data_IF_870232654633
#
_entry.id   IF_870232654633
#
_cell.length_a   1.000
_cell.length_b   1.000
_cell.length_c   1.000
_cell.angle_alpha   90.00
_cell.angle_beta   90.00
_cell.angle_gamma   90.00
#
_symmetry.space_group_name_H-M   'P 1'
#
loop_
_entity.id
_entity.type
_entity.pdbx_description
1 polymer ?
#
# COMPACT_ATOMS: atom_id res chain seq x y z
N UNK A 1 3.03 -45.30 -14.18
CA UNK A 1 3.75 -43.67 -13.50
C UNK A 1 2.60 -42.46 -13.69
N UNK A 2 1.86 -41.90 -13.30
CA UNK A 2 0.88 -40.59 -13.08
C UNK A 2 1.66 -39.77 -11.94
N UNK A 3 2.17 -39.19 -12.63
CA UNK A 3 2.28 -37.66 -11.45
C UNK A 3 1.40 -36.83 -11.67
N UNK A 4 0.33 -36.70 -10.64
CA UNK A 4 -0.38 -35.71 -10.25
C UNK A 4 0.77 -34.27 -10.38
N UNK A 5 0.39 -33.29 -10.70
CA UNK A 5 0.67 -31.97 -10.93
C UNK A 5 -0.40 -31.54 -9.49
N UNK A 6 0.50 -31.21 -8.64
CA UNK A 6 -0.68 -30.36 -7.39
C UNK A 6 -0.32 -28.78 -7.34
N UNK A 7 -1.22 -27.96 -7.61
CA UNK A 7 -1.52 -26.97 -8.45
C UNK A 7 -1.20 -26.06 -6.77
N UNK A 8 -0.44 -25.48 -6.44
CA UNK A 8 -0.54 -24.88 -5.24
C UNK A 8 -1.02 -23.61 -5.21
N UNK A 9 -1.86 -22.97 -4.88
CA UNK A 9 -2.66 -22.28 -4.59
C UNK A 9 -2.25 -20.84 -4.14
N UNK A 10 -1.26 -20.20 -4.28
CA UNK A 10 -0.87 -19.21 -3.67
C UNK A 10 -1.67 -18.44 -2.49
N UNK A 11 -1.71 -18.81 -1.17
CA UNK A 11 -2.26 -18.03 -0.24
C UNK A 11 -2.06 -16.89 -0.23
N UNK A 12 -3.06 -15.96 -0.81
CA UNK A 12 -3.33 -14.31 -0.67
C UNK A 12 -3.08 -13.88 0.55
N UNK A 13 -1.59 -13.67 1.63
CA UNK A 13 -1.41 -12.93 2.65
C UNK A 13 -1.62 -11.27 3.04
N UNK A 14 -2.55 -10.94 3.36
CA UNK A 14 -3.36 -9.62 3.53
C UNK A 14 -2.21 -8.86 4.84
N UNK A 15 -1.60 -7.89 4.60
CA UNK A 15 -0.85 -7.03 6.24
C UNK A 15 -1.96 -6.53 6.53
N UNK A 16 -2.05 -6.48 7.96
CA UNK A 16 -3.43 -5.39 8.82
C UNK A 16 -3.44 -4.47 9.25
N UNK A 17 -3.79 -3.02 9.17
CA UNK A 17 -3.84 -2.60 9.66
C UNK A 17 -4.60 -2.00 10.71
N UNK A 18 -4.73 -3.10 11.75
CA UNK A 18 -5.25 -2.94 13.28
C UNK A 18 -5.45 -1.47 13.72
N UNK A 19 -6.38 -0.89 13.16
CA UNK A 19 -6.97 0.09 14.02
C UNK A 19 -7.69 1.28 12.32
N UNK A 20 -8.35 0.98 11.98
CA UNK A 20 -9.23 1.95 11.24
C UNK A 20 -10.17 1.15 10.01
N UNK A 21 -11.53 1.05 10.64
CA UNK A 21 -13.04 0.75 9.50
C UNK A 21 -12.65 -0.95 9.39
N UNK A 22 -13.29 -1.78 9.77
CA UNK A 22 -13.42 -2.50 9.10
C UNK A 22 -13.94 -2.82 7.77
N UNK A 23 -14.06 -2.32 6.91
CA UNK A 23 -14.52 -1.74 5.40
C UNK A 23 -13.58 -1.11 4.07
N UNK A 24 -12.33 -1.08 4.75
CA UNK A 24 -11.17 -0.93 3.65
C UNK A 24 -10.15 -2.10 3.13
N UNK A 25 -9.49 -2.02 1.92
CA UNK A 25 -8.84 -3.16 1.72
C UNK A 25 -7.74 -2.81 2.32
N UNK A 26 -6.45 -3.83 2.66
CA UNK A 26 -5.31 -4.23 3.35
C UNK A 26 -4.25 -3.21 2.71
N UNK A 27 -3.70 -2.15 3.23
CA UNK A 27 -2.49 -1.38 2.78
C UNK A 27 -1.30 -2.02 3.34
N UNK A 28 -0.03 -2.62 2.31
CA UNK A 28 1.26 -2.91 2.53
C UNK A 28 1.79 -1.95 2.79
N UNK A 29 2.94 -2.20 3.33
CA UNK A 29 3.78 -1.54 3.99
C UNK A 29 5.15 -2.08 3.15
N UNK A 30 5.73 -1.20 2.01
CA UNK A 30 6.26 -1.86 0.66
C UNK A 30 7.77 -0.51 0.31
N UNK A 31 8.93 -1.58 0.78
CA UNK A 31 9.85 -0.42 1.03
C UNK A 31 10.88 -0.84 -1.13
N UNK A 32 10.16 -1.58 -1.76
CA UNK A 32 10.28 -1.85 -3.05
C UNK A 32 9.46 -1.51 -3.70
N UNK A 33 8.45 -0.31 -3.74
CA UNK A 33 7.24 0.11 -4.27
C UNK A 33 8.10 1.35 -4.26
N UNK A 34 8.03 2.14 -5.51
CA UNK A 34 8.26 3.47 -5.98
C UNK A 34 7.56 4.60 -5.45
N UNK A 35 6.10 3.90 -5.37
CA UNK A 35 4.62 4.27 -5.56
C UNK A 35 3.56 4.03 -4.81
N UNK A 36 3.04 5.00 -4.66
CA UNK A 36 1.57 4.21 -3.59
C UNK A 36 0.65 3.59 -4.53
N UNK A 37 -0.36 2.69 -4.52
CA UNK A 37 -1.30 2.01 -5.43
C UNK A 37 -2.28 1.52 -4.53
N UNK A 38 -3.34 1.92 -5.20
CA UNK A 38 -4.42 1.49 -4.73
C UNK A 38 -5.70 0.72 -6.15
N UNK A 39 -6.27 -0.56 -5.47
CA UNK A 39 -6.78 -1.42 -6.90
C UNK A 39 -8.43 -0.97 -6.50
N UNK A 40 -8.52 -0.23 -5.78
CA UNK A 40 -10.33 0.56 -5.44
C UNK A 40 -10.43 1.33 -5.24
N UNK A 41 -10.95 2.27 -6.32
CA UNK A 41 -11.52 3.58 -6.50
C UNK A 41 -12.53 4.08 -5.64
N UNK A 42 -13.26 3.76 -4.52
CA UNK A 42 -14.37 4.15 -3.42
C UNK A 42 -13.17 4.64 -2.57
N UNK A 43 -11.65 3.91 -2.23
CA UNK A 43 -10.18 4.30 -1.16
C UNK A 43 -10.45 6.14 -1.50
N UNK A 44 -10.57 6.39 -2.67
CA UNK A 44 -10.17 7.91 -3.19
C UNK A 44 -10.99 9.17 -2.78
N UNK A 45 -10.65 9.98 -2.28
CA UNK A 45 -11.15 11.53 -1.70
C UNK A 45 -11.31 11.81 -2.55
N UNK A 46 -10.77 11.81 -3.70
CA UNK A 46 -10.23 13.02 -4.90
C UNK A 46 -9.39 11.77 -5.76
N UNK A 47 -9.98 12.06 -7.09
CA UNK A 47 -9.21 11.27 -8.12
C UNK A 47 -9.15 12.34 -9.59
N UNK A 48 -8.07 11.95 -10.27
CA UNK A 48 -8.11 13.24 -11.68
C UNK A 48 -7.47 12.56 -12.61
N UNK A 49 -7.49 12.55 -13.68
CA UNK A 49 -6.76 11.71 -15.04
C UNK A 49 -5.51 12.22 -14.77
N UNK A 50 -4.49 11.12 -14.95
CA UNK A 50 -3.13 11.74 -15.34
C UNK A 50 -2.57 12.92 -16.56
N UNK A 51 -1.71 13.23 -16.13
CA UNK A 51 -1.67 14.69 -17.71
C UNK A 51 -1.05 14.14 -18.44
N UNK A 52 -0.42 12.99 -18.17
CA UNK A 52 0.62 12.72 -19.28
C UNK A 52 0.93 10.97 -19.07
N UNK A 53 1.15 10.13 -19.95
CA UNK A 53 1.43 8.53 -20.09
C UNK A 53 2.58 8.31 -18.76
N UNK A 54 1.74 7.33 -17.79
CA UNK A 54 2.76 7.30 -17.05
C UNK A 54 2.92 5.46 -16.68
N UNK A 55 3.50 4.88 -17.12
CA UNK A 55 3.37 3.47 -17.04
C UNK A 55 4.30 3.06 -15.54
N UNK A 56 3.76 2.63 -15.17
CA UNK A 56 4.19 1.80 -13.49
C UNK A 56 4.88 -0.03 -13.75
N UNK A 57 5.86 -0.13 -13.40
CA UNK A 57 6.67 -1.15 -13.55
C UNK A 57 6.53 -2.34 -12.56
N UNK A 58 5.26 -3.41 -12.57
CA UNK A 58 5.16 -4.50 -11.79
C UNK A 58 5.81 -5.15 -10.96
N UNK A 59 5.97 -5.83 -10.39
CA UNK A 59 7.07 -6.75 -9.30
C UNK A 59 7.17 -7.92 -10.50
N UNK A 60 6.04 -8.69 -11.37
CA UNK A 60 6.08 -9.49 -12.61
C UNK A 60 6.92 -8.84 -13.64
N UNK A 61 7.63 -7.71 -13.48
CA UNK A 61 8.20 -6.62 -14.98
C UNK A 61 6.91 -6.43 -16.03
N UNK A 62 6.04 -6.81 -15.97
CA UNK A 62 4.42 -6.07 -16.39
C UNK A 62 4.61 -4.69 -16.46
N UNK A 63 4.15 -4.43 -17.31
CA UNK A 63 3.91 -2.48 -17.57
C UNK A 63 2.54 -2.28 -17.70
N UNK A 64 1.96 -1.40 -16.48
CA UNK A 64 0.33 -0.91 -16.61
C UNK A 64 0.62 0.47 -16.36
N UNK A 65 -0.90 1.02 -17.40
CA UNK A 65 -1.24 2.36 -17.18
C UNK A 65 -2.16 2.42 -16.06
N UNK A 66 -1.71 3.17 -14.96
CA UNK A 66 -2.74 3.70 -14.09
C UNK A 66 -3.89 4.51 -14.48
N UNK A 67 -5.22 4.30 -14.18
CA UNK A 67 -6.69 4.83 -14.59
C UNK A 67 -6.45 6.12 -13.98
N UNK A 68 -5.95 6.61 -13.03
CA UNK A 68 -6.19 7.73 -12.22
C UNK A 68 -5.11 7.96 -11.00
N UNK A 69 -4.96 9.29 -10.51
CA UNK A 69 -3.72 9.79 -9.58
C UNK A 69 -4.83 10.59 -8.25
N UNK A 70 -4.92 10.56 -7.33
CA UNK A 70 -6.12 10.93 -6.42
C UNK A 70 -4.87 11.15 -4.73
N UNK A 71 -5.90 10.95 -3.63
CA UNK A 71 -5.64 11.38 -2.33
C UNK A 71 -6.76 9.79 -1.66
N UNK A 72 -6.03 9.56 -0.55
CA UNK A 72 -6.38 8.26 -0.15
C UNK A 72 -6.14 8.88 1.00
N UNK A 73 -7.02 8.47 2.05
CA UNK A 73 -7.28 8.59 3.63
C UNK A 73 -7.18 7.68 4.63
N UNK A 74 -5.67 7.27 4.99
CA UNK A 74 -5.92 6.33 5.36
C UNK A 74 -5.95 6.33 7.40
N UNK A 75 -5.91 7.54 7.72
CA UNK A 75 -6.61 8.02 9.31
C UNK A 75 -6.23 9.29 8.51
N UNK A 76 -7.33 10.07 9.95
CA UNK A 76 -6.93 11.68 9.91
C UNK A 76 -5.43 12.57 9.89
N UNK A 77 -4.54 11.94 10.63
CA UNK A 77 -3.09 11.55 10.25
C UNK A 77 -2.72 11.21 9.40
N UNK A 78 -2.63 10.54 8.53
CA UNK A 78 -2.48 9.47 7.58
C UNK A 78 -2.85 10.03 6.14
N UNK A 79 -2.77 10.74 5.30
CA UNK A 79 -3.21 11.43 3.86
C UNK A 79 -1.80 10.46 3.06
N UNK A 80 -2.30 9.85 2.39
CA UNK A 80 -1.38 9.45 1.00
C UNK A 80 -1.77 10.81 -0.35
N UNK A 81 -0.89 11.22 -0.91
CA UNK A 81 -1.18 12.23 -2.03
C UNK A 81 -0.24 11.52 -3.15
N UNK A 82 -1.16 11.74 -4.37
CA UNK A 82 -0.48 11.27 -5.82
C UNK A 82 -0.94 9.58 -5.67
N UNK A 83 -1.63 8.87 -4.89
CA UNK A 83 -1.91 7.77 -5.28
C UNK A 83 -2.24 7.34 -6.64
N UNK A 84 -1.73 6.40 -7.34
CA UNK A 84 -2.19 5.48 -8.43
C UNK A 84 -3.12 4.77 -8.15
N UNK A 85 -4.31 4.87 -8.99
CA UNK A 85 -5.11 4.32 -9.27
C UNK A 85 -5.03 2.95 -10.42
N UNK A 86 -4.56 1.76 -10.18
CA UNK A 86 -4.63 0.66 -10.59
C UNK A 86 -5.87 -0.53 -10.17
N UNK A 87 -6.75 -0.12 -11.21
CA UNK A 87 -7.52 -1.47 -11.09
C UNK A 87 -7.55 -3.06 -11.01
N UNK A 88 -8.63 -3.41 -10.06
CA UNK A 88 -8.16 -4.92 -9.72
C UNK A 88 -6.73 -5.41 -9.93
N UNK A 89 -5.70 -4.42 -9.02
CA UNK A 89 -4.66 -4.67 -8.28
C UNK A 89 -5.12 -5.31 -7.05
N UNK A 90 -4.52 -6.80 -7.05
CA UNK A 90 -4.95 -7.63 -5.80
C UNK A 90 -4.57 -6.46 -4.21
N UNK A 91 -3.58 -5.85 -4.03
CA UNK A 91 -2.84 -5.15 -3.33
C UNK A 91 -3.18 -3.77 -2.95
N UNK A 92 -3.15 -3.02 -2.60
CA UNK A 92 -3.11 -1.28 -1.62
C UNK A 92 -1.41 -1.58 -1.05
N UNK A 93 -0.35 -0.81 -2.00
CA UNK A 93 0.93 -0.34 -1.55
C UNK A 93 1.16 0.99 -1.09
N UNK A 94 1.92 0.28 0.08
CA UNK A 94 2.83 2.26 0.17
C UNK A 94 3.91 2.23 0.56
N UNK A 95 4.36 2.86 -0.80
CA UNK A 95 6.05 2.97 -0.92
C UNK A 95 6.55 3.87 0.64
N UNK A 96 7.08 3.29 0.96
CA UNK A 96 8.25 3.93 2.75
C UNK A 96 9.05 4.82 2.28
N UNK A 97 9.50 4.69 1.31
CA UNK A 97 10.11 5.62 0.25
C UNK A 97 9.45 7.43 0.40
N UNK A 98 8.47 7.25 -0.03
CA UNK A 98 7.57 8.67 -0.50
C UNK A 98 7.00 8.74 0.80
N UNK A 99 6.38 7.50 1.48
CA UNK A 99 5.75 8.29 2.93
C UNK A 99 6.82 8.75 3.93
N UNK A 100 7.86 8.39 4.21
CA UNK A 100 9.08 9.05 4.68
C UNK A 100 9.70 10.32 4.51
N UNK A 101 9.77 10.63 3.66
CA UNK A 101 9.79 12.16 2.85
C UNK A 101 8.27 12.94 3.09
N UNK A 102 6.95 12.45 2.54
CA UNK A 102 6.31 13.10 2.60
C UNK A 102 5.73 13.76 3.85
N UNK A 103 5.75 13.09 4.95
CA UNK A 103 5.57 13.20 6.27
C UNK A 103 6.31 13.34 7.35
N UNK A 104 7.43 13.56 6.70
CA UNK A 104 8.88 13.93 7.84
C UNK A 104 8.55 12.84 8.89
N UNK A 105 8.43 11.89 9.06
CA UNK A 105 8.13 10.62 9.89
C UNK A 105 9.14 9.22 9.56
N UNK A 106 9.22 9.01 10.85
CA UNK A 106 10.79 7.34 10.58
C UNK A 106 9.31 6.06 11.06
N UNK A 107 9.77 5.00 10.59
CA UNK A 107 9.11 3.54 10.75
C UNK A 107 10.22 3.09 11.54
N UNK A 108 9.73 2.26 12.38
CA UNK A 108 9.99 1.26 13.42
C UNK A 108 9.65 -0.09 13.37
N UNK A 109 10.00 -1.05 12.99
CA UNK A 109 9.44 -2.57 12.89
C UNK A 109 9.65 -3.51 14.22
N UNK A 110 8.85 -3.94 14.86
CA UNK A 110 9.11 -5.53 15.52
C UNK A 110 8.85 -6.38 14.88
N UNK A 111 8.87 -7.75 15.47
CA UNK A 111 7.94 -8.87 14.95
C UNK A 111 6.45 -8.91 15.08
N UNK A 112 5.72 -8.06 15.38
CA UNK A 112 4.62 -7.94 15.44
C UNK A 112 3.70 -7.10 14.36
N UNK A 113 4.63 -5.86 14.32
CA UNK A 113 4.25 -4.57 14.17
C UNK A 113 5.17 -3.31 13.12
N UNK A 114 4.49 -2.45 12.62
CA UNK A 114 5.21 -1.37 12.61
C UNK A 114 4.41 0.22 12.64
N UNK A 115 5.62 1.13 13.35
CA UNK A 115 5.20 2.17 13.93
C UNK A 115 5.25 3.27 12.87
N UNK A 116 4.65 3.73 12.70
CA UNK A 116 4.71 5.45 11.97
C UNK A 116 5.05 6.47 12.77
N UNK A 117 6.05 7.09 13.14
CA UNK A 117 5.88 8.28 13.87
C UNK A 117 6.62 9.51 13.28
N UNK A 118 5.82 10.65 13.41
CA UNK A 118 6.36 11.67 12.69
C UNK A 118 7.35 12.12 13.52
N UNK A 119 8.70 12.76 12.83
CA UNK A 119 10.06 13.31 13.79
C UNK A 119 9.93 14.50 14.10
N UNK A 120 9.23 15.48 13.97
CA UNK A 120 9.11 16.46 14.74
C UNK A 120 8.75 16.58 16.43
N UNK A 121 7.42 15.95 16.62
CA UNK A 121 6.95 16.05 17.72
C UNK A 121 6.89 14.53 18.32
N UNK A 122 7.61 13.18 17.68
CA UNK A 122 7.87 12.15 17.98
C UNK A 122 5.91 11.54 17.72
N UNK A 123 5.08 11.88 17.80
CA UNK A 123 3.87 11.61 17.55
C UNK A 123 3.51 9.95 16.34
N UNK A 124 2.91 9.51 16.78
CA UNK A 124 2.71 8.30 16.72
C UNK A 124 1.48 8.73 15.60
N UNK A 125 1.60 8.67 13.96
CA UNK A 125 0.80 8.23 13.12
C UNK A 125 0.00 7.90 12.10
N UNK A 126 0.21 6.34 12.76
CA UNK A 126 -0.02 5.72 11.93
C UNK A 126 0.37 3.88 12.61
N UNK A 127 0.12 2.73 12.88
CA UNK A 127 0.90 1.65 12.97
C UNK A 127 0.17 0.39 11.87
N UNK A 128 1.14 0.17 11.57
CA UNK A 128 0.54 -1.26 10.43
C UNK A 128 1.01 -2.78 11.38
N UNK A 129 0.18 -4.10 10.97
CA UNK A 129 0.75 -5.14 12.33
C UNK A 129 0.82 -6.06 10.88
N UNK A 130 1.73 -7.18 11.37
CA UNK A 130 2.27 -8.21 9.99
C UNK A 130 1.52 -9.04 10.50
N UNK A 131 0.90 -9.75 9.24
CA UNK A 131 0.19 -10.56 8.74
C UNK A 131 1.16 -11.43 7.84
N UNK A 132 1.81 -12.88 8.19
CA UNK A 132 2.05 -13.54 7.38
C UNK A 132 2.79 -13.12 6.15
N UNK A 133 3.98 -12.68 7.14
CA UNK A 133 4.94 -11.91 6.07
C UNK A 133 5.43 -10.73 5.96
N UNK A 134 4.22 -9.95 5.82
CA UNK A 134 3.88 -8.47 5.21
C UNK A 134 3.52 -7.98 6.65
N UNK A 135 3.79 -6.17 6.66
CA UNK A 135 3.48 -5.05 7.60
C UNK A 135 2.53 -4.27 6.86
#
# INVERSE_FOLDING_TARGET
MSQAQSSSTATISTAYISQLTASQSPWIIDSGASDYIAGNDSMFSSMSPLKSLHLITLADGSKIAPKGIGQVSLSPLLNLKSVLFVPNCPFNLTSLSQLTKSLNCSKTFNAESCVIQELGTGRMIGVGHEFGGLY
#
